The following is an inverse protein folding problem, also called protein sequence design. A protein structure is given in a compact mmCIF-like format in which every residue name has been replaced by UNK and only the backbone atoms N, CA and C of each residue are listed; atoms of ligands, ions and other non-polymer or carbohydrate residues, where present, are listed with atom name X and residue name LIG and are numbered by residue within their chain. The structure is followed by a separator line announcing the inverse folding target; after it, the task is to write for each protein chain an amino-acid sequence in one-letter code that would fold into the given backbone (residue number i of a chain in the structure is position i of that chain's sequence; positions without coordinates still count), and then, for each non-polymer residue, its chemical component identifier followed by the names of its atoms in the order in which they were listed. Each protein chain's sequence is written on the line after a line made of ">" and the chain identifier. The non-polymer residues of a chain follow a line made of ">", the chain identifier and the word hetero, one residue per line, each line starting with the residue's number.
data_IF_020005066437
#
_entry.id   IF_020005066437
#
_cell.length_a   1.000
_cell.length_b   1.000
_cell.length_c   1.000
_cell.angle_alpha   90.00
_cell.angle_beta   90.00
_cell.angle_gamma   90.00
#
_symmetry.space_group_name_H-M   'P 1'
#
loop_
_entity.id
_entity.type
_entity.pdbx_description
1 polymer ?
#
# COMPACT_ATOMS: atom_id res chain seq x y z
N UNK A 1 -2.12 -17.34 5.42
CA UNK A 1 -1.67 -16.37 5.93
C UNK A 1 -0.12 -16.05 5.91
N UNK A 2 0.13 -15.16 4.93
CA UNK A 2 1.78 -14.77 3.79
C UNK A 2 2.30 -13.26 5.17
N UNK A 3 3.26 -13.21 5.83
CA UNK A 3 3.02 -12.33 6.66
C UNK A 3 4.91 -11.61 6.43
N UNK A 4 4.63 -10.41 5.72
CA UNK A 4 6.35 -9.84 5.64
C UNK A 4 7.23 -10.60 4.85
N UNK A 5 6.79 -11.21 3.39
CA UNK A 5 7.27 -11.70 2.38
C UNK A 5 8.16 -10.98 1.52
N UNK A 6 9.58 -11.30 1.87
CA UNK A 6 10.17 -10.53 0.87
C UNK A 6 10.52 -11.13 -1.01
N UNK A 7 10.20 -10.05 -1.24
CA UNK A 7 9.73 -10.37 -3.07
C UNK A 7 10.67 -9.98 -3.86
N UNK A 8 11.43 -9.09 -3.45
CA UNK A 8 12.75 -8.97 -4.39
C UNK A 8 14.05 -8.47 -3.28
N UNK A 9 15.51 -9.46 -3.48
CA UNK A 9 16.52 -8.66 -2.73
C UNK A 9 17.75 -8.45 -3.59
N UNK A 10 17.13 -9.41 -5.00
CA UNK A 10 18.04 -8.97 -6.04
C UNK A 10 18.68 -7.67 -6.74
N UNK A 11 19.86 -7.38 -7.00
CA UNK A 11 20.42 -6.26 -6.94
C UNK A 11 20.34 -4.59 -6.54
N UNK A 12 19.54 -5.13 -5.51
CA UNK A 12 19.71 -3.86 -4.07
C UNK A 12 18.17 -2.84 -3.87
N UNK A 13 16.98 -3.89 -4.68
CA UNK A 13 15.88 -3.24 -4.30
C UNK A 13 14.96 -3.88 -3.26
N UNK A 14 14.78 -3.63 -2.04
CA UNK A 14 13.76 -3.99 -0.84
C UNK A 14 12.72 -3.70 -1.35
N UNK A 15 11.70 -4.77 -1.63
CA UNK A 15 10.83 -4.65 -1.71
C UNK A 15 9.79 -5.87 -0.76
N UNK A 16 8.54 -5.64 -0.18
CA UNK A 16 8.59 -6.74 0.71
C UNK A 16 6.78 -6.52 0.77
N UNK A 17 6.02 -7.90 0.79
CA UNK A 17 4.44 -7.79 0.68
C UNK A 17 4.36 -8.65 2.10
N UNK A 18 3.15 -7.82 2.65
CA UNK A 18 2.08 -8.22 3.85
C UNK A 18 0.70 -8.07 3.32
N UNK A 19 -0.16 -9.15 4.11
CA UNK A 19 -1.28 -9.38 4.14
C UNK A 19 -2.29 -8.46 4.85
N UNK A 20 -1.56 -7.14 5.12
CA UNK A 20 -2.07 -6.66 6.46
C UNK A 20 -2.62 -5.61 5.67
N UNK A 21 -4.44 -5.73 6.16
CA UNK A 21 -5.45 -4.84 5.55
C UNK A 21 -6.34 -4.27 7.20
N UNK A 22 -5.96 -4.04 7.84
CA UNK A 22 -6.40 -3.91 9.13
C UNK A 22 -5.40 -2.74 9.33
N UNK A 23 -5.55 -1.79 10.25
CA UNK A 23 -4.95 -0.42 10.55
C UNK A 23 -3.75 -0.76 11.92
N UNK A 24 -4.12 -1.72 12.63
CA UNK A 24 -3.50 -2.27 13.53
C UNK A 24 -2.20 -2.99 12.50
N UNK A 25 -2.41 -3.95 12.21
CA UNK A 25 -1.38 -4.49 10.81
C UNK A 25 -0.42 -3.76 10.32
N UNK A 26 -1.58 -2.69 9.13
CA UNK A 26 -1.07 -2.19 8.37
C UNK A 26 1.08 -1.35 9.81
N UNK A 27 -0.10 -0.75 11.06
CA UNK A 27 0.63 0.06 11.80
C UNK A 27 1.68 -0.63 12.43
N UNK A 28 1.90 -2.06 12.40
CA UNK A 28 3.22 -2.95 13.01
C UNK A 28 3.64 -3.66 11.66
N UNK A 29 3.15 -3.31 10.59
CA UNK A 29 4.25 -4.18 9.53
C UNK A 29 4.79 -2.95 9.03
N UNK A 30 4.71 -1.51 8.91
CA UNK A 30 5.33 -0.29 8.36
C UNK A 30 6.17 0.13 9.94
N UNK A 31 6.06 -0.32 11.02
CA UNK A 31 6.61 -0.22 12.24
C UNK A 31 7.60 -1.08 12.11
N UNK A 32 7.66 -2.24 12.09
CA UNK A 32 8.60 -3.28 11.35
C UNK A 32 9.64 -3.00 10.31
N UNK A 33 8.92 -2.57 9.36
CA UNK A 33 9.58 -2.07 7.99
C UNK A 33 10.66 -1.19 8.54
N UNK A 34 10.65 0.02 9.19
CA UNK A 34 11.15 1.32 9.52
C UNK A 34 12.54 0.55 10.28
N UNK A 35 12.63 -0.41 10.94
CA UNK A 35 13.35 -1.14 11.90
C UNK A 35 14.44 -1.78 10.72
N UNK A 36 13.48 -2.36 10.02
CA UNK A 36 14.79 -3.00 8.88
C UNK A 36 14.79 -2.35 8.00
N UNK A 37 14.68 -1.09 7.61
CA UNK A 37 14.80 -0.21 6.12
C UNK A 37 15.38 1.23 7.28
N UNK A 38 16.30 1.02 7.85
CA UNK A 38 17.10 2.11 9.21
C UNK A 38 16.84 3.36 8.16
N UNK A 39 16.57 4.69 7.61
CA UNK A 39 17.03 5.63 6.93
C UNK A 39 16.62 5.84 5.57
N UNK A 40 15.90 4.44 5.24
CA UNK A 40 15.36 4.63 4.06
C UNK A 40 13.96 4.85 3.44
N UNK A 41 13.99 5.82 2.44
CA UNK A 41 12.39 6.11 2.15
C UNK A 41 11.46 4.87 2.17
N UNK A 42 10.61 4.79 3.07
CA UNK A 42 9.30 3.74 2.46
C UNK A 42 7.71 4.42 1.31
N UNK A 43 8.33 3.44 0.70
CA UNK A 43 7.20 3.48 -0.60
C UNK A 43 5.85 2.32 0.00
N UNK A 44 4.92 2.54 -0.20
CA UNK A 44 3.96 1.80 0.19
C UNK A 44 2.52 1.85 -0.98
N UNK A 45 2.88 0.81 -1.50
CA UNK A 45 1.31 0.45 -2.26
C UNK A 45 0.15 -0.38 -1.57
N UNK A 46 -0.80 -0.19 -1.13
CA UNK A 46 -1.64 0.04 -0.32
C UNK A 46 -3.51 -0.50 -1.54
N UNK A 47 -3.82 -1.61 -1.21
CA UNK A 47 -5.06 -2.16 -1.47
C UNK A 47 -6.13 -2.18 -0.58
N UNK A 48 -7.04 -1.37 0.08
CA UNK A 48 -7.87 -1.46 1.26
C UNK A 48 -8.81 -2.42 0.66
N UNK A 49 -9.76 -3.58 1.80
CA UNK A 49 -10.25 -4.22 1.81
C UNK A 49 -11.63 -3.86 2.05
N UNK A 50 -12.62 -3.69 0.94
CA UNK A 50 -13.85 -3.29 1.44
C UNK A 50 -14.18 -1.73 1.51
N UNK A 51 -15.39 -1.32 1.35
CA UNK A 51 -15.47 0.57 0.93
C UNK A 51 -15.93 -0.01 2.54
N UNK A 52 -16.96 -0.26 2.98
CA UNK A 52 -17.11 -0.38 4.16
C UNK A 52 -16.45 -0.13 5.44
N UNK A 53 -15.52 -0.77 5.33
CA UNK A 53 -14.21 -1.38 6.37
C UNK A 53 -13.09 0.03 6.29
N UNK A 54 -12.97 0.73 4.67
CA UNK A 54 -12.15 1.56 4.26
C UNK A 54 -12.86 2.59 5.23
N UNK A 55 -13.97 3.12 4.96
CA UNK A 55 -14.74 4.44 5.59
C UNK A 55 -14.80 4.22 7.07
N UNK A 56 -15.06 2.75 7.84
CA UNK A 56 -15.01 2.62 9.24
C UNK A 56 -13.91 2.87 9.83
N UNK A 57 -12.78 2.90 9.37
CA UNK A 57 -11.35 2.89 9.77
C UNK A 57 -10.55 3.85 9.12
N UNK A 58 -11.15 4.63 8.39
CA UNK A 58 -10.63 5.94 7.84
C UNK A 58 -9.08 6.72 8.04
N UNK A 59 -9.49 7.26 9.87
CA UNK A 59 -8.72 7.81 10.26
C UNK A 59 -7.69 6.72 11.17
N UNK A 60 -7.83 5.42 11.28
CA UNK A 60 -6.64 4.45 11.80
C UNK A 60 -5.81 4.04 10.34
N UNK A 61 -6.33 3.92 9.30
CA UNK A 61 -5.54 4.43 7.97
C UNK A 61 -4.55 5.34 7.60
N UNK A 62 -5.16 6.43 7.92
CA UNK A 62 -4.19 7.72 8.15
C UNK A 62 -3.50 7.49 9.26
N UNK A 63 -3.94 7.39 9.86
CA UNK A 63 -2.44 7.53 11.28
C UNK A 63 -1.22 5.97 10.77
N UNK A 64 -2.12 5.17 10.33
CA UNK A 64 -1.37 3.98 10.30
C UNK A 64 -0.21 4.31 9.16
N UNK A 65 -0.39 4.63 7.92
CA UNK A 65 -0.07 4.59 6.58
C UNK A 65 1.01 6.31 6.22
N UNK A 66 0.65 7.14 7.46
CA UNK A 66 1.52 8.66 7.98
C UNK A 66 2.69 8.38 8.52
N UNK A 67 3.36 7.26 8.54
CA UNK A 67 4.19 6.36 8.66
C UNK A 67 5.07 6.30 7.59
N UNK A 68 4.66 6.56 6.49
CA UNK A 68 5.42 6.00 5.20
C UNK A 68 5.81 7.22 4.61
N UNK A 69 6.52 7.20 3.84
CA UNK A 69 7.24 8.63 2.79
C UNK A 69 5.95 8.88 1.76
N UNK A 70 6.00 7.79 0.97
CA UNK A 70 4.65 8.24 0.21
C UNK A 70 4.03 6.69 0.08
N UNK A 71 2.53 7.16 -0.14
CA UNK A 71 1.62 6.07 -0.52
C UNK A 71 0.73 6.06 -1.92
N UNK A 72 0.81 4.95 -2.55
CA UNK A 72 0.14 4.57 -4.11
C UNK A 72 -1.76 3.72 -3.12
N UNK A 73 -2.25 4.17 -3.33
CA UNK A 73 -3.49 3.45 -2.91
C UNK A 73 -4.18 2.86 -4.17
N UNK A 74 -4.39 1.63 -4.52
CA UNK A 74 -5.02 0.87 -5.52
C UNK A 74 -6.76 0.91 -5.20
N UNK A 75 -7.33 0.85 -6.36
CA UNK A 75 -8.93 0.67 -5.88
C UNK A 75 -9.33 -0.94 -4.45
N UNK A 76 -10.14 -0.41 -3.82
CA UNK A 76 -10.85 -0.97 -2.75
C UNK A 76 -10.69 -2.33 -3.33
N UNK A 77 -10.44 -3.49 -2.53
CA UNK A 77 -10.69 -4.79 -3.25
C UNK A 77 -12.28 -5.59 -2.21
N UNK A 78 -12.74 -6.25 -3.31
CA UNK A 78 -14.43 -6.68 -2.92
C UNK A 78 -15.35 -6.14 -2.85
N UNK A 79 -15.21 -4.72 -3.25
CA UNK A 79 -16.71 -3.82 -3.35
C UNK A 79 -17.65 -4.43 -3.96
N UNK A 80 -18.51 -4.25 -3.73
CA UNK A 80 -19.86 -4.65 -4.08
C UNK A 80 -20.90 -3.38 -4.63
N UNK A 81 -20.63 -3.01 -5.56
CA UNK A 81 -21.49 -1.07 -6.47
C UNK A 81 -23.04 -1.46 -5.78
N UNK A 82 -23.43 -2.43 -5.75
CA UNK A 82 -24.83 -2.08 -5.04
C UNK A 82 -25.37 -1.61 -3.44
N UNK A 83 -24.10 -2.07 -2.78
CA UNK A 83 -24.01 -1.56 -1.28
C UNK A 83 -23.65 -0.22 -0.89
N UNK A 84 -22.51 0.30 -1.57
CA UNK A 84 -21.01 1.04 -1.00
C UNK A 84 -21.09 2.08 -1.65
N UNK A 85 -22.19 3.07 -1.95
CA UNK A 85 -22.63 3.92 -3.11
C UNK A 85 -22.26 5.31 -1.99
N UNK A 86 -22.32 5.08 -0.55
CA UNK A 86 -21.83 6.07 0.43
C UNK A 86 -20.37 5.79 1.26
N UNK A 87 -19.88 5.28 1.02
CA UNK A 87 -19.09 4.67 1.72
C UNK A 87 -17.16 4.89 1.34
N UNK A 88 -16.95 5.69 1.95
CA UNK A 88 -14.98 5.77 1.61
C UNK A 88 -14.43 5.17 0.66
N UNK A 89 -14.30 5.25 -0.40
CA UNK A 89 -13.37 4.92 -1.02
C UNK A 89 -11.87 4.37 -1.14
N UNK A 90 -10.64 4.35 -2.38
CA UNK A 90 -9.67 4.91 -2.48
C UNK A 90 -9.34 6.19 -2.39
N UNK A 91 -9.94 6.74 -3.25
CA UNK A 91 -9.45 8.11 -3.07
C UNK A 91 -10.23 9.11 -1.99
N UNK A 92 -11.10 8.88 -1.23
CA UNK A 92 -11.23 9.26 0.03
C UNK A 92 -9.99 9.22 1.13
N UNK A 93 -9.72 8.26 0.86
CA UNK A 93 -8.84 7.78 1.63
C UNK A 93 -7.23 8.25 1.30
N UNK A 94 -7.10 8.92 -0.28
CA UNK A 94 -5.82 9.40 -0.66
C UNK A 94 -6.35 10.70 -0.20
N UNK A 95 -7.49 11.61 -0.42
CA UNK A 95 -7.56 12.86 -0.25
C UNK A 95 -7.25 12.94 1.74
N UNK A 96 -7.57 12.21 3.11
CA UNK A 96 -7.40 12.08 3.91
C UNK A 96 -5.68 12.10 4.53
N UNK A 97 -5.17 11.38 3.85
CA UNK A 97 -3.35 11.55 3.42
C UNK A 97 -3.00 12.47 3.09
N UNK A 98 -3.86 13.20 1.72
CA UNK A 98 -2.81 14.11 1.81
C UNK A 98 -3.22 15.14 2.69
N UNK A 99 -4.44 15.62 3.09
CA UNK A 99 -4.94 16.74 4.44
C UNK A 99 -4.02 16.35 5.84
N UNK A 100 -3.40 15.27 5.73
CA UNK A 100 -2.43 14.51 6.58
C UNK A 100 -1.29 14.94 6.60
N UNK A 101 -0.67 15.40 5.62
CA UNK A 101 0.36 15.50 4.81
C UNK A 101 1.74 14.71 3.93
N UNK A 102 0.64 13.56 3.96
CA UNK A 102 1.57 12.47 3.38
C UNK A 102 1.15 12.42 2.11
N UNK A 103 2.64 12.31 1.32
CA UNK A 103 2.47 12.37 -0.30
C UNK A 103 1.75 11.07 -0.53
N UNK A 104 0.48 11.49 -1.15
CA UNK A 104 -0.62 9.89 -1.58
C UNK A 104 -0.97 10.06 -2.89
N UNK A 105 -1.34 9.24 -3.42
CA UNK A 105 -1.68 9.87 -4.63
C UNK A 105 -2.84 8.13 -5.05
N UNK A 106 -3.93 8.11 -5.45
CA UNK A 106 -4.81 7.31 -6.41
C UNK A 106 -4.32 6.68 -7.70
N UNK A 107 -4.10 5.05 -7.28
CA UNK A 107 -3.49 4.59 -8.77
C UNK A 107 -4.51 3.51 -9.61
N UNK A 108 -5.85 3.44 -8.85
CA UNK A 108 -6.97 3.01 -9.98
C UNK A 108 -6.73 1.17 -9.36
N UNK A 109 -7.03 0.61 -10.51
CA UNK A 109 -6.85 -0.94 -10.63
C UNK A 109 -5.15 -1.44 -10.10
N UNK A 110 -5.23 -2.57 -9.45
CA UNK A 110 -3.34 -3.13 -8.85
C UNK A 110 -2.87 -2.85 -9.66
N UNK A 111 -2.51 -3.42 -10.73
CA UNK A 111 -1.68 -3.16 -12.14
C UNK A 111 -1.63 -1.98 -12.39
N UNK A 112 -2.05 -0.84 -12.39
CA UNK A 112 -1.91 0.34 -12.90
C UNK A 112 -1.49 0.90 -11.43
N UNK A 113 -1.76 1.32 -10.93
CA UNK A 113 -1.33 1.33 -8.77
C UNK A 113 0.28 0.29 -8.75
N UNK A 114 0.63 -0.71 -9.47
CA UNK A 114 1.69 -0.87 -9.16
C UNK A 114 2.69 -0.38 -10.36
N UNK A 115 2.41 0.03 -11.19
CA UNK A 115 3.21 0.72 -12.28
C UNK A 115 3.52 2.21 -12.17
N UNK A 116 2.50 3.29 -11.40
CA UNK A 116 2.62 3.89 -10.46
C UNK A 116 3.36 4.41 -8.94
N UNK A 117 3.55 3.05 -8.57
CA UNK A 117 4.57 2.53 -7.47
C UNK A 117 5.16 2.86 -7.53
N UNK A 118 6.36 2.15 -8.72
CA UNK A 118 7.16 1.82 -9.46
C UNK A 118 8.38 3.17 -10.19
N UNK A 119 7.44 3.99 -10.16
CA UNK A 119 7.93 5.43 -10.92
C UNK A 119 9.02 5.85 -10.10
N UNK A 120 8.89 6.14 -8.89
CA UNK A 120 9.46 6.59 -7.66
C UNK A 120 10.36 5.78 -6.86
N UNK A 121 10.21 4.15 -7.74
CA UNK A 121 11.31 3.37 -6.48
C UNK A 121 12.51 3.43 -6.73
N UNK A 122 13.77 3.28 -5.97
CA UNK A 122 15.39 3.42 -6.70
C UNK A 122 15.74 1.95 -5.68
N UNK A 123 16.90 2.13 -6.03
CA UNK A 123 18.09 1.15 -5.03
C UNK A 123 17.77 1.40 -3.55
N UNK A 124 17.40 2.68 -3.23
CA UNK A 124 17.61 3.66 -2.27
C UNK A 124 15.95 3.67 -1.12
N UNK A 125 15.56 3.73 -1.69
CA UNK A 125 13.94 3.19 -1.23
C UNK A 125 13.60 1.43 -1.14
N UNK A 126 12.74 1.64 0.29
CA UNK A 126 12.01 0.48 0.30
C UNK A 126 10.71 0.11 0.40
N UNK A 127 10.33 -0.57 -0.29
CA UNK A 127 8.98 -0.89 -1.09
C UNK A 127 8.07 -1.68 -0.48
N UNK A 128 6.70 -1.36 0.23
CA UNK A 128 6.21 -2.13 0.70
C UNK A 128 4.62 -2.29 -0.34
N UNK A 129 4.22 -3.89 -0.24
CA UNK A 129 3.23 -3.91 -0.90
C UNK A 129 2.05 -4.54 -0.08
N UNK A 130 0.86 -3.65 0.55
CA UNK A 130 0.10 -4.01 1.35
C UNK A 130 -1.36 -4.67 0.85
N UNK A 131 -1.56 -5.22 1.28
CA UNK A 131 -3.60 -5.64 1.40
C UNK A 131 -3.80 -7.14 0.82
N UNK A 132 -4.73 -7.32 1.19
CA UNK A 132 -5.73 -8.99 1.68
C UNK A 132 -6.25 -9.23 -0.19
N UNK A 133 -6.35 -8.41 -0.88
CA UNK A 133 -7.10 -9.16 -2.31
C UNK A 133 -6.31 -9.61 -3.01
N UNK A 134 -6.55 -8.78 -4.16
CA UNK A 134 -5.79 -9.56 -5.24
C UNK A 134 -4.31 -8.86 -5.78
N UNK A 135 -3.85 -7.93 -4.91
CA UNK A 135 -2.46 -7.30 -5.30
C UNK A 135 -1.34 -8.01 -4.90
N UNK A 136 -1.70 -9.80 -4.42
CA UNK A 136 -0.58 -10.24 -4.47
C UNK A 136 -0.19 -11.02 -6.13
N UNK A 137 -1.11 -10.75 -6.99
CA UNK A 137 -0.90 -10.89 -8.24
C UNK A 137 0.13 -10.16 -9.41
N UNK A 138 0.41 -8.96 -8.88
CA UNK A 138 1.17 -7.69 -9.41
C UNK A 138 2.30 -8.05 -9.42
N UNK A 139 2.67 -9.39 -8.65
CA UNK A 139 4.30 -9.64 -8.28
C UNK A 139 5.65 -10.33 -9.56
N UNK A 140 5.05 -10.28 -10.09
CA UNK A 140 6.29 -10.56 -10.65
C UNK A 140 6.27 -9.60 -12.11
N UNK A 141 5.00 -8.77 -12.39
CA UNK A 141 5.10 -7.80 -13.41
C UNK A 141 5.79 -6.94 -12.59
N UNK A 142 5.24 -6.36 -11.69
CA UNK A 142 6.55 -5.26 -10.63
C UNK A 142 7.88 -6.21 -10.76
N UNK A 143 8.23 -7.20 -10.38
CA UNK A 143 9.52 -7.54 -10.11
C UNK A 143 10.42 -7.85 -11.50
N UNK A 144 9.74 -7.90 -12.90
CA UNK A 144 10.48 -7.84 -14.22
C UNK A 144 10.43 -6.14 -14.40
N UNK A 145 9.76 -5.02 -13.92
CA UNK A 145 10.52 -3.65 -13.83
C UNK A 145 11.69 -3.11 -13.35
N UNK A 146 12.08 -3.81 -12.19
CA UNK A 146 13.36 -3.85 -11.33
C UNK A 146 14.77 -4.63 -11.67
N UNK A 147 14.79 -5.06 -12.99
CA UNK A 147 15.49 -5.75 -13.46
C UNK A 147 16.21 -5.37 -15.08
#
# INVERSE_FOLDING_TARGET
>A
MRRFEHWGRDQGLDLVHDYAHHPTEVTATLGTSRRVFPGAPLHVLFQPHQHSRTAHFLDGFVKALNTADRVVVADVYGARAAIDSHAAGAEELVQALVDAGVEAVYGGPPAQAAEIFATEMTFETAGLVLGAGDIDGIKDELLRRFQ
#
